data_IF_193993381007
#
_entry.id   IF_193993381007
#
_cell.length_a   1.000
_cell.length_b   1.000
_cell.length_c   1.000
_cell.angle_alpha   90.00
_cell.angle_beta   90.00
_cell.angle_gamma   90.00
#
_symmetry.space_group_name_H-M   'P 1'
#
loop_
_entity.id
_entity.type
_entity.pdbx_description
1 polymer ?
#
# COMPACT_ATOMS: atom_id res chain seq x y z
N UNK A 1 -19.75 -16.94 -12.53
CA UNK A 1 -17.68 -16.70 -13.56
C UNK A 1 -16.87 -18.23 -12.82
N UNK A 2 -16.57 -17.51 -11.41
CA UNK A 2 -15.51 -18.92 -10.89
C UNK A 2 -16.08 -20.22 -10.90
N UNK A 3 -16.98 -20.89 -11.24
CA UNK A 3 -17.41 -22.12 -11.27
C UNK A 3 -16.97 -22.19 -12.75
N UNK A 4 -17.53 -21.45 -13.50
CA UNK A 4 -17.07 -21.50 -14.92
C UNK A 4 -15.75 -21.69 -15.51
N UNK A 5 -14.89 -20.51 -14.72
CA UNK A 5 -13.49 -20.71 -14.87
C UNK A 5 -12.87 -21.70 -14.27
N UNK A 6 -13.26 -22.50 -13.32
CA UNK A 6 -12.81 -23.59 -12.60
C UNK A 6 -12.42 -24.82 -13.22
N UNK A 7 -13.58 -24.85 -14.25
CA UNK A 7 -14.87 -26.19 -14.67
C UNK A 7 -14.11 -26.45 -16.03
N UNK A 8 -13.83 -24.88 -16.56
CA UNK A 8 -13.85 -24.99 -18.28
C UNK A 8 -12.47 -25.57 -18.67
N UNK A 9 -12.32 -26.44 -20.01
CA UNK A 9 -11.07 -26.62 -20.60
C UNK A 9 -10.79 -25.70 -21.76
N UNK A 10 -9.78 -25.05 -21.29
CA UNK A 10 -9.29 -24.03 -22.01
C UNK A 10 -8.47 -24.67 -23.28
N UNK A 11 -8.35 -24.55 -24.46
CA UNK A 11 -7.45 -24.82 -25.69
C UNK A 11 -6.10 -23.87 -25.95
N UNK A 12 -6.62 -22.56 -25.51
CA UNK A 12 -5.77 -21.79 -25.28
C UNK A 12 -5.17 -20.62 -24.27
N UNK A 13 -3.68 -20.62 -23.73
CA UNK A 13 -3.63 -20.21 -22.46
C UNK A 13 -4.41 -18.55 -22.53
N UNK A 14 -4.32 -17.75 -23.50
CA UNK A 14 -4.59 -16.61 -23.30
C UNK A 14 -6.00 -15.88 -23.07
N UNK A 15 -6.95 -17.22 -23.62
CA UNK A 15 -8.38 -17.18 -23.37
C UNK A 15 -8.70 -17.74 -21.65
N UNK A 16 -7.50 -18.53 -21.14
CA UNK A 16 -7.81 -18.81 -20.06
C UNK A 16 -7.01 -17.37 -18.95
N UNK A 17 -6.08 -16.70 -18.78
CA UNK A 17 -5.63 -15.89 -18.51
C UNK A 17 -7.01 -14.69 -18.72
N UNK A 18 -7.84 -14.43 -20.08
CA UNK A 18 -8.49 -13.62 -19.67
C UNK A 18 -9.59 -13.93 -18.89
N UNK A 19 -10.28 -15.09 -18.58
CA UNK A 19 -11.19 -15.46 -18.22
C UNK A 19 -10.60 -15.67 -16.48
N UNK A 20 -9.73 -15.88 -16.31
CA UNK A 20 -9.29 -15.51 -14.95
C UNK A 20 -9.19 -14.36 -13.87
N UNK A 21 -8.37 -13.13 -14.99
CA UNK A 21 -8.65 -11.56 -15.05
C UNK A 21 -10.25 -10.50 -14.64
N UNK A 22 -11.29 -11.95 -15.48
CA UNK A 22 -12.63 -10.87 -15.57
C UNK A 22 -13.00 -12.05 -13.64
N UNK A 23 -12.22 -13.08 -13.41
CA UNK A 23 -12.71 -13.98 -12.09
C UNK A 23 -12.26 -12.82 -10.89
N UNK A 24 -11.19 -12.25 -11.05
CA UNK A 24 -10.24 -11.50 -9.81
C UNK A 24 -10.84 -10.33 -10.14
N UNK A 25 -11.59 -9.22 -11.02
CA UNK A 25 -12.15 -8.44 -10.87
C UNK A 25 -13.15 -7.82 -9.87
N UNK A 26 -13.97 -9.15 -10.16
CA UNK A 26 -15.38 -9.52 -9.11
C UNK A 26 -14.70 -9.35 -7.64
N UNK A 27 -13.37 -9.48 -7.42
CA UNK A 27 -12.85 -9.93 -6.11
C UNK A 27 -12.44 -8.12 -5.48
N UNK A 28 -12.80 -7.43 -6.26
CA UNK A 28 -12.66 -6.38 -5.78
C UNK A 28 -14.10 -5.77 -4.86
N UNK A 29 -15.07 -6.65 -4.62
CA UNK A 29 -15.80 -6.84 -3.41
C UNK A 29 -15.34 -7.43 -2.42
N UNK A 30 -15.66 -6.69 -1.48
CA UNK A 30 -14.68 -7.27 -0.04
C UNK A 30 -15.26 -8.48 0.43
N UNK A 31 -16.88 -8.75 0.17
CA UNK A 31 -17.64 -9.78 0.76
C UNK A 31 -17.41 -11.12 0.02
N UNK A 32 -17.47 -10.37 -1.10
CA UNK A 32 -16.71 -11.79 -2.37
C UNK A 32 -15.68 -12.40 -1.85
N UNK A 33 -15.09 -11.73 -1.16
CA UNK A 33 -13.21 -12.36 -1.20
C UNK A 33 -13.20 -13.24 -0.09
N UNK A 34 -14.41 -12.59 1.21
CA UNK A 34 -14.26 -13.42 2.18
C UNK A 34 -15.06 -14.81 1.93
N UNK A 35 -16.51 -14.81 1.03
CA UNK A 35 -16.82 -15.86 0.90
C UNK A 35 -16.09 -16.96 -0.32
N UNK A 36 -15.49 -16.84 -1.29
CA UNK A 36 -14.21 -17.23 -1.69
C UNK A 36 -12.98 -18.17 -1.19
N UNK A 37 -12.59 -16.94 -0.01
CA UNK A 37 -11.44 -17.71 0.89
C UNK A 37 -12.49 -18.56 2.02
N UNK A 38 -13.86 -18.67 2.30
CA UNK A 38 -14.57 -19.82 2.96
C UNK A 38 -14.35 -21.14 2.38
N UNK A 39 -14.76 -20.79 0.73
CA UNK A 39 -15.39 -22.05 -0.06
C UNK A 39 -13.91 -22.90 -0.32
N UNK A 40 -13.09 -22.19 -0.34
CA UNK A 40 -11.84 -22.42 -0.63
C UNK A 40 -10.60 -23.13 -0.01
N UNK A 41 -11.29 -22.51 1.60
CA UNK A 41 -10.76 -23.27 2.42
C UNK A 41 -11.85 -25.16 2.81
N UNK A 42 -12.72 -25.02 2.75
CA UNK A 42 -13.52 -26.03 2.07
C UNK A 42 -13.30 -27.29 1.35
N UNK A 43 -12.73 -26.32 0.46
CA UNK A 43 -12.02 -27.33 -1.05
C UNK A 43 -10.79 -27.79 -0.58
N UNK A 44 -9.80 -27.20 -0.06
CA UNK A 44 -8.80 -27.69 -0.08
C UNK A 44 -8.57 -28.58 1.55
N UNK A 45 -9.03 -28.11 2.02
CA UNK A 45 -9.41 -29.75 3.58
C UNK A 45 -10.20 -30.74 2.55
N UNK A 46 -10.85 -30.71 2.35
CA UNK A 46 -11.61 -31.95 1.34
C UNK A 46 -10.39 -32.63 0.35
N UNK A 47 -10.17 -31.71 -0.43
CA UNK A 47 -8.54 -32.56 -1.03
C UNK A 47 -7.51 -33.31 -0.54
N UNK A 48 -7.02 -32.58 0.59
CA UNK A 48 -6.27 -33.30 1.43
C UNK A 48 -6.30 -34.04 1.86
N UNK A 49 -7.58 -34.79 2.31
CA UNK A 49 -8.60 -36.05 2.44
C UNK A 49 -7.99 -36.66 1.12
N UNK A 50 -8.30 -36.64 0.17
CA UNK A 50 -8.50 -37.57 -0.88
C UNK A 50 -6.52 -37.48 -1.88
N UNK A 51 -6.08 -36.29 -1.48
CA UNK A 51 -5.22 -35.99 -1.81
C UNK A 51 -4.33 -37.02 -2.86
N UNK A 52 -3.87 -38.17 -2.34
CA UNK A 52 -3.03 -39.54 -2.73
C UNK A 52 -4.10 -40.36 -3.94
N UNK A 53 -5.63 -40.40 -3.56
CA UNK A 53 -6.02 -40.99 -4.42
C UNK A 53 -6.38 -40.84 -5.81
N UNK A 54 -6.72 -41.47 -6.12
CA UNK A 54 -7.47 -41.55 -8.26
C UNK A 54 -8.53 -40.02 -8.25
N UNK A 55 -9.44 -40.29 -7.29
CA UNK A 55 -10.46 -39.18 -7.02
C UNK A 55 -9.91 -37.94 -6.54
N UNK A 56 -8.95 -37.54 -6.03
CA UNK A 56 -7.70 -36.26 -5.46
C UNK A 56 -7.46 -36.20 -6.72
N UNK A 57 -7.17 -36.77 -7.22
CA UNK A 57 -6.13 -36.35 -8.82
C UNK A 57 -7.10 -35.31 -9.77
N UNK A 58 -8.32 -36.06 -9.82
CA UNK A 58 -9.40 -35.23 -11.06
C UNK A 58 -9.69 -33.89 -10.47
N UNK A 59 -9.40 -33.54 -8.88
CA UNK A 59 -9.07 -32.11 -8.79
C UNK A 59 -8.10 -30.97 -8.75
N UNK A 60 -6.39 -31.79 -9.30
CA UNK A 60 -5.57 -30.80 -9.57
C UNK A 60 -5.90 -29.60 -10.26
N UNK A 61 -6.47 -29.85 -11.04
CA UNK A 61 -6.69 -28.93 -12.02
C UNK A 61 -6.99 -27.41 -11.62
N UNK A 62 -8.37 -28.05 -10.82
CA UNK A 62 -9.23 -27.06 -9.95
C UNK A 62 -8.59 -26.56 -8.94
N UNK A 63 -7.54 -27.07 -8.16
CA UNK A 63 -6.67 -26.87 -7.25
C UNK A 63 -5.90 -26.07 -7.72
N UNK A 64 -5.30 -26.30 -8.66
CA UNK A 64 -4.35 -25.04 -9.45
C UNK A 64 -4.84 -23.83 -9.59
N UNK A 65 -6.15 -23.54 -10.64
CA UNK A 65 -6.74 -22.64 -10.84
C UNK A 65 -7.27 -21.62 -9.86
N UNK A 66 -7.76 -22.59 -8.89
CA UNK A 66 -8.40 -21.61 -7.38
C UNK A 66 -7.17 -21.03 -6.63
N UNK A 67 -6.07 -22.08 -6.73
CA UNK A 67 -4.79 -21.21 -6.10
C UNK A 67 -4.41 -20.44 -6.52
N UNK A 68 -4.03 -20.13 -8.07
CA UNK A 68 -3.83 -19.10 -9.02
C UNK A 68 -4.60 -17.91 -8.70
N UNK A 69 -5.85 -18.06 -8.88
CA UNK A 69 -6.90 -17.13 -8.67
C UNK A 69 -6.51 -16.20 -7.16
N UNK A 70 -6.26 -16.86 -6.21
CA UNK A 70 -6.00 -16.92 -4.47
C UNK A 70 -4.78 -15.71 -4.66
N UNK A 71 -4.07 -16.46 -5.14
CA UNK A 71 -2.56 -15.65 -5.05
C UNK A 71 -2.53 -14.45 -5.76
N UNK A 72 -3.23 -14.44 -7.26
CA UNK A 72 -3.88 -13.14 -7.76
C UNK A 72 -4.23 -12.16 -6.81
N UNK A 73 -5.13 -12.73 -6.52
CA UNK A 73 -6.43 -11.99 -5.67
C UNK A 73 -5.33 -11.15 -4.31
N UNK A 74 -5.06 -11.68 -3.93
CA UNK A 74 -3.82 -11.61 -2.84
C UNK A 74 -2.61 -10.60 -3.16
N UNK A 75 -2.29 -10.85 -4.22
CA UNK A 75 -1.23 -9.91 -4.65
C UNK A 75 -1.62 -8.57 -5.28
N UNK A 76 -2.93 -8.86 -6.16
CA UNK A 76 -3.58 -7.20 -7.04
C UNK A 76 -4.07 -6.60 -5.61
N UNK A 77 -5.35 -6.95 -4.47
CA UNK A 77 -5.78 -6.27 -3.61
C UNK A 77 -4.83 -6.24 -2.33
N UNK A 78 -4.18 -6.59 -2.25
CA UNK A 78 -2.89 -6.69 -0.61
C UNK A 78 -3.73 -7.20 0.17
N UNK A 79 -4.34 -8.20 0.22
CA UNK A 79 -5.23 -8.75 0.91
C UNK A 79 -4.64 -9.96 1.51
N UNK A 80 -3.74 -9.78 2.68
CA UNK A 80 -3.13 -10.27 3.49
C UNK A 80 -3.62 -12.00 4.00
N UNK A 81 -5.51 -11.90 4.14
CA UNK A 81 -5.94 -12.99 4.10
C UNK A 81 -6.16 -14.31 3.35
N UNK A 82 -5.83 -13.65 2.27
CA UNK A 82 -5.55 -14.80 0.78
C UNK A 82 -4.57 -15.94 0.79
N UNK A 83 -3.61 -15.28 2.07
CA UNK A 83 -2.56 -16.33 2.02
C UNK A 83 -2.96 -17.92 2.42
N UNK A 84 -2.36 -18.60 1.43
CA UNK A 84 -2.34 -20.14 1.96
C UNK A 84 -1.76 -20.88 2.31
N UNK A 85 -1.55 -19.89 3.75
CA UNK A 85 -0.33 -20.76 5.03
C UNK A 85 -1.41 -21.48 5.82
N UNK A 86 -3.18 -21.58 5.83
CA UNK A 86 -3.45 -22.86 6.12
C UNK A 86 -3.70 -23.89 5.33
N UNK A 87 -3.78 -24.01 4.00
CA UNK A 87 -3.61 -24.99 3.77
C UNK A 87 -2.45 -25.83 3.95
N UNK A 88 -2.50 -27.58 3.45
CA UNK A 88 -2.04 -28.09 3.55
C UNK A 88 -0.33 -28.10 3.07
N UNK A 89 0.48 -28.61 3.32
CA UNK A 89 1.70 -28.63 2.67
C UNK A 89 1.41 -29.44 1.08
N UNK A 90 0.94 -30.41 1.34
CA UNK A 90 0.57 -31.21 0.00
C UNK A 90 -0.10 -30.00 -1.44
N UNK A 91 -0.93 -29.51 -0.58
CA UNK A 91 -1.90 -28.36 -1.50
C UNK A 91 -0.80 -27.44 -2.07
N UNK A 92 0.02 -26.82 -1.40
CA UNK A 92 0.93 -25.71 -1.27
C UNK A 92 1.45 -26.05 -2.77
N UNK A 93 2.35 -27.20 -2.05
CA UNK A 93 3.61 -27.70 -3.03
C UNK A 93 2.91 -27.94 -4.61
N UNK A 94 1.41 -28.40 -4.65
CA UNK A 94 1.02 -28.49 -5.51
C UNK A 94 0.93 -27.30 -6.38
N UNK A 95 0.13 -25.93 -5.90
CA UNK A 95 0.19 -24.61 -6.21
C UNK A 95 1.50 -24.13 -6.61
N UNK A 96 2.37 -24.17 -5.93
CA UNK A 96 3.60 -23.39 -6.16
C UNK A 96 4.12 -23.95 -7.15
N UNK A 97 3.93 -25.22 -7.66
CA UNK A 97 5.09 -25.63 -8.55
C UNK A 97 3.84 -24.92 -10.07
N UNK A 98 3.00 -25.15 -10.00
CA UNK A 98 1.81 -24.44 -10.95
C UNK A 98 2.16 -22.74 -10.82
N UNK A 99 2.29 -22.22 -9.90
CA UNK A 99 2.33 -20.71 -10.53
C UNK A 99 3.96 -20.56 -10.72
N UNK A 100 4.80 -21.37 -10.25
CA UNK A 100 6.36 -21.92 -11.31
C UNK A 100 6.39 -21.66 -12.60
N UNK A 101 5.53 -22.75 -12.46
CA UNK A 101 5.26 -23.15 -14.53
C UNK A 101 4.81 -21.93 -14.99
N UNK A 102 4.02 -21.23 -14.01
CA UNK A 102 3.67 -19.91 -15.08
C UNK A 102 4.49 -18.53 -14.77
N UNK A 103 6.18 -18.82 -14.33
CA UNK A 103 6.55 -17.98 -14.53
C UNK A 103 6.49 -17.13 -12.93
N UNK A 104 5.66 -17.54 -11.85
CA UNK A 104 5.31 -16.71 -10.86
C UNK A 104 6.52 -17.22 -9.88
N UNK A 105 7.63 -16.78 -9.04
CA UNK A 105 7.78 -16.93 -8.24
C UNK A 105 7.04 -16.68 -6.36
N UNK A 106 6.53 -17.50 -6.10
CA UNK A 106 6.15 -17.25 -4.88
C UNK A 106 6.73 -16.89 -3.42
N UNK A 107 8.28 -17.22 -3.41
CA UNK A 107 9.21 -16.86 -2.28
C UNK A 107 9.89 -15.60 -2.86
N UNK A 108 9.68 -14.78 -4.01
CA UNK A 108 10.34 -13.37 -3.93
C UNK A 108 9.33 -12.61 -3.44
N UNK A 109 9.75 -11.84 -3.04
CA UNK A 109 8.69 -10.66 -2.51
C UNK A 109 7.97 -10.01 -3.11
N UNK A 110 6.70 -9.13 -2.48
CA UNK A 110 6.12 -8.51 -3.71
C UNK A 110 7.04 -7.41 -3.98
N UNK A 111 7.03 -7.02 -5.20
CA UNK A 111 7.55 -5.99 -5.52
C UNK A 111 7.21 -4.36 -5.34
N UNK A 112 8.16 -3.98 -4.85
CA UNK A 112 7.92 -2.46 -4.92
C UNK A 112 7.50 -1.92 -5.39
N UNK A 113 6.43 -1.01 -6.05
CA UNK A 113 5.33 0.16 -6.55
C UNK A 113 6.72 1.22 -7.26
N UNK A 114 7.92 1.06 -6.41
CA UNK A 114 8.54 2.48 -6.56
C UNK A 114 10.17 1.58 -7.03
N UNK A 115 9.98 0.39 -7.42
CA UNK A 115 11.17 -0.59 -8.23
C UNK A 115 10.98 -0.82 -9.39
N UNK A 116 12.25 -0.81 -10.41
CA UNK A 116 12.08 -0.59 -11.78
C UNK A 116 11.12 -2.14 -12.03
N UNK A 117 11.43 -3.23 -11.42
CA UNK A 117 10.66 -4.54 -11.95
C UNK A 117 9.31 -4.46 -11.59
N UNK A 118 8.57 -3.33 -11.01
CA UNK A 118 6.97 -3.35 -11.01
C UNK A 118 6.58 -2.96 -12.27
N UNK A 119 6.92 -2.33 -12.61
CA UNK A 119 6.42 -2.00 -14.41
C UNK A 119 6.34 -3.55 -14.91
N UNK A 120 7.73 -4.01 -15.51
CA UNK A 120 7.61 -5.09 -15.80
C UNK A 120 7.13 -6.36 -15.31
N UNK A 121 6.30 -6.69 -14.28
CA UNK A 121 5.66 -7.27 -13.80
C UNK A 121 4.05 -7.09 -13.80
N UNK A 122 4.03 -5.70 -13.91
CA UNK A 122 2.30 -5.40 -14.18
C UNK A 122 2.10 -5.35 -15.77
N UNK A 123 3.15 -5.48 -16.88
CA UNK A 123 3.09 -5.95 -17.98
C UNK A 123 2.72 -7.22 -18.00
N UNK A 124 3.52 -8.00 -17.72
CA UNK A 124 3.85 -9.58 -17.57
C UNK A 124 2.20 -10.26 -17.22
N UNK A 125 2.03 -9.84 -16.06
CA UNK A 125 0.78 -10.12 -15.45
C UNK A 125 -0.69 -9.47 -16.07
N UNK A 126 -0.95 -8.98 -16.56
CA UNK A 126 -1.75 -8.09 -16.79
C UNK A 126 -1.63 -7.68 -18.19
N UNK A 127 -2.96 -8.09 -19.27
CA UNK A 127 -2.66 -8.13 -20.54
C UNK A 127 -3.44 -6.83 -21.38
N UNK A 128 -4.58 -6.58 -20.66
CA UNK A 128 -5.38 -5.22 -20.76
C UNK A 128 -4.84 -3.91 -20.12
N UNK A 129 -4.85 -2.52 -20.90
CA UNK A 129 -5.12 -1.50 -19.96
C UNK A 129 -5.95 -1.41 -18.72
N UNK A 130 -6.84 -1.81 -18.73
CA UNK A 130 -7.82 -2.14 -17.56
C UNK A 130 -7.24 -2.86 -16.39
N UNK A 131 -7.04 -3.90 -16.46
CA UNK A 131 -6.07 -4.68 -15.65
C UNK A 131 -5.12 -4.08 -15.26
N UNK A 132 -4.08 -3.27 -16.18
CA UNK A 132 -2.84 -2.63 -15.74
C UNK A 132 -3.05 -1.49 -14.54
N UNK A 133 -4.12 -0.84 -15.45
CA UNK A 133 -4.77 0.32 -14.04
C UNK A 133 -5.67 -0.10 -12.75
N UNK A 134 -6.10 -1.36 -13.11
CA UNK A 134 -6.50 -1.89 -11.62
C UNK A 134 -5.24 -2.42 -10.81
N UNK A 135 -4.23 -3.25 -11.55
CA UNK A 135 -3.13 -3.62 -10.45
C UNK A 135 -2.55 -2.09 -9.86
N UNK A 136 -2.14 -1.44 -10.71
CA UNK A 136 -1.71 0.14 -10.18
C UNK A 136 -2.31 0.85 -9.44
N UNK A 137 -3.80 1.01 -9.30
CA UNK A 137 -4.22 1.88 -8.64
C UNK A 137 -4.35 1.09 -7.22
N UNK A 138 -4.33 -0.17 -7.23
CA UNK A 138 -4.47 -0.72 -5.75
C UNK A 138 -2.90 -1.01 -4.87
N UNK A 139 -1.92 -1.28 -6.02
CA UNK A 139 -1.10 -0.65 -5.64
C UNK A 139 -0.39 0.78 -4.79
N UNK A 140 -1.02 1.89 -5.63
CA UNK A 140 -0.65 3.10 -5.09
C UNK A 140 -1.36 3.38 -4.13
N UNK A 141 -2.48 2.26 -3.65
CA UNK A 141 -3.42 2.77 -2.49
C UNK A 141 -3.02 2.46 -1.54
N UNK A 142 -1.95 1.20 -1.74
CA UNK A 142 -1.13 0.66 -0.58
C UNK A 142 -0.34 1.22 0.01
N UNK A 143 0.47 1.48 -1.15
CA UNK A 143 1.58 2.52 -0.68
C UNK A 143 1.32 3.92 -0.13
N UNK A 144 0.39 4.65 -0.50
CA UNK A 144 -0.16 5.87 0.36
C UNK A 144 -0.62 5.34 1.74
N UNK A 145 -1.16 3.88 1.88
CA UNK A 145 -1.90 3.82 3.27
C UNK A 145 -0.89 3.59 4.61
N UNK A 146 0.36 2.77 3.42
CA UNK A 146 1.88 1.99 4.55
C UNK A 146 2.68 3.49 5.07
N UNK A 147 2.38 4.55 4.40
CA UNK A 147 3.22 5.13 4.41
C UNK A 147 2.29 6.74 5.21
N UNK A 148 1.20 6.41 5.32
CA UNK A 148 0.64 8.10 5.22
C UNK A 148 0.82 8.48 6.92
N UNK A 149 1.29 7.85 7.68
CA UNK A 149 1.73 8.27 9.00
C UNK A 149 3.09 8.86 9.15
N UNK A 150 3.95 8.36 8.15
CA UNK A 150 5.22 8.83 7.65
C UNK A 150 5.86 10.29 7.41
N UNK A 151 4.34 10.46 6.69
CA UNK A 151 4.60 12.03 5.90
C UNK A 151 2.96 12.44 5.11
N UNK A 152 2.21 12.60 6.30
CA UNK A 152 0.72 12.84 5.53
C UNK A 152 0.22 13.86 5.04
N UNK A 153 1.01 14.76 5.07
CA UNK A 153 0.86 16.34 4.09
C UNK A 153 1.30 15.61 2.17
N UNK A 154 2.14 15.36 2.40
CA UNK A 154 2.75 14.44 0.95
C UNK A 154 1.77 13.49 0.38
N UNK A 155 1.18 11.89 1.60
CA UNK A 155 0.79 10.83 1.24
C UNK A 155 -0.44 11.12 0.94
N UNK A 156 -1.44 12.62 1.21
CA UNK A 156 -2.49 12.94 1.16
C UNK A 156 -2.63 13.89 -0.27
N UNK A 157 -1.75 14.05 -0.73
CA UNK A 157 -1.39 15.02 -1.89
C UNK A 157 -1.75 13.53 -2.98
N UNK A 158 -0.74 12.47 -3.07
CA UNK A 158 -0.96 11.84 -3.82
C UNK A 158 -2.22 11.37 -3.72
N UNK A 159 -2.83 10.61 -2.57
CA UNK A 159 -4.38 10.66 -2.49
C UNK A 159 -5.40 11.11 -3.76
N UNK A 160 -5.27 12.60 -3.29
CA UNK A 160 -6.07 13.34 -3.79
C UNK A 160 -5.54 13.42 -5.36
N UNK A 161 -4.72 13.35 -5.94
CA UNK A 161 -4.25 13.27 -7.43
C UNK A 161 -4.65 11.91 -7.63
N UNK A 162 -4.67 10.69 -7.56
CA UNK A 162 -4.90 9.20 -7.26
C UNK A 162 -6.25 9.46 -7.91
N UNK A 163 -7.28 10.16 -6.75
CA UNK A 163 -8.44 10.34 -6.96
C UNK A 163 -8.64 11.26 -8.17
N UNK A 164 -8.36 12.43 -8.50
CA UNK A 164 -8.45 13.27 -9.58
C UNK A 164 -8.65 12.33 -10.90
N UNK A 165 -6.91 11.66 -11.22
CA UNK A 165 -6.81 10.48 -12.25
C UNK A 165 -8.09 9.76 -12.44
N UNK A 166 -8.43 9.14 -11.59
CA UNK A 166 -9.88 7.86 -11.69
C UNK A 166 -10.97 9.04 -11.81
N UNK A 167 -11.65 10.49 -11.71
CA UNK A 167 -12.63 10.91 -11.83
C UNK A 167 -12.83 11.29 -13.51
N UNK A 168 -11.56 12.16 -13.80
CA UNK A 168 -10.85 12.63 -15.13
C UNK A 168 -11.00 11.95 -15.91
N UNK A 169 -10.60 10.84 -16.05
CA UNK A 169 -10.20 9.76 -17.15
C UNK A 169 -11.28 8.53 -17.50
N UNK A 170 -12.01 8.46 -16.41
CA UNK A 170 -13.09 7.55 -16.39
C UNK A 170 -12.25 6.35 -16.82
N UNK A 171 -13.27 5.51 -18.00
CA UNK A 171 -13.06 4.46 -18.59
C UNK A 171 -11.93 4.74 -19.27
N UNK A 172 -11.17 6.14 -19.64
CA UNK A 172 -9.85 5.70 -20.44
C UNK A 172 -8.55 5.11 -19.78
N UNK A 173 -8.61 3.85 -20.06
CA UNK A 173 -7.95 3.16 -18.93
C UNK A 173 -6.24 3.11 -19.63
N UNK A 174 -6.42 3.37 -20.81
CA UNK A 174 -4.56 3.97 -21.72
C UNK A 174 -3.93 4.80 -20.78
N UNK A 175 -4.88 5.83 -20.44
CA UNK A 175 -4.45 7.61 -20.47
C UNK A 175 -4.20 7.16 -18.71
N UNK A 176 -5.30 6.40 -18.32
CA UNK A 176 -5.43 6.24 -16.38
C UNK A 176 -3.73 5.25 -16.39
N UNK A 177 -3.52 4.13 -17.05
CA UNK A 177 -2.19 3.85 -16.89
C UNK A 177 -1.31 4.81 -17.00
N UNK A 178 -0.98 5.46 -17.96
CA UNK A 178 0.06 6.66 -18.11
C UNK A 178 0.34 7.48 -17.01
N UNK A 179 -1.06 8.39 -16.62
CA UNK A 179 -1.50 9.06 -14.99
C UNK A 179 -0.46 8.56 -14.00
N UNK A 180 -0.96 7.23 -13.97
CA UNK A 180 -0.17 5.98 -12.97
C UNK A 180 0.93 6.41 -12.70
N UNK A 181 1.96 5.79 -13.79
CA UNK A 181 2.98 5.61 -14.19
C UNK A 181 3.66 7.16 -13.78
N UNK A 182 3.11 8.26 -14.08
CA UNK A 182 3.58 9.90 -13.89
C UNK A 182 3.53 9.71 -12.17
N UNK A 183 2.25 9.50 -11.86
CA UNK A 183 2.15 9.52 -10.14
C UNK A 183 3.24 8.39 -9.38
N UNK A 184 3.23 7.34 -9.92
CA UNK A 184 4.59 6.64 -9.26
C UNK A 184 6.31 7.53 -9.68
N UNK A 185 6.44 7.85 -10.68
CA UNK A 185 7.76 8.49 -11.06
C UNK A 185 8.09 9.14 -9.91
N UNK A 186 7.01 10.64 -9.50
CA UNK A 186 7.14 11.47 -8.16
C UNK A 186 6.81 11.22 -6.83
N UNK A 187 6.13 9.72 -6.93
CA UNK A 187 6.25 9.05 -5.40
C UNK A 187 8.19 8.59 -5.28
N UNK A 188 9.16 8.23 -6.57
CA UNK A 188 10.52 7.64 -6.17
C UNK A 188 11.43 8.92 -5.84
N UNK A 189 10.48 10.41 -5.96
CA UNK A 189 11.41 11.33 -5.12
C UNK A 189 11.45 11.35 -3.81
N UNK A 190 13.06 11.13 -3.78
CA UNK A 190 13.57 11.49 -2.36
C UNK A 190 13.43 12.72 -1.50
N UNK A 191 12.53 12.68 -0.57
CA UNK A 191 12.40 13.91 0.29
C UNK A 191 13.50 13.79 1.38
N UNK A 192 13.88 15.21 1.69
CA UNK A 192 14.72 15.77 2.88
C UNK A 192 14.12 15.44 4.38
N UNK A 193 14.77 14.85 5.29
CA UNK A 193 14.67 14.52 6.53
C UNK A 193 13.18 15.54 7.01
N UNK A 194 13.76 16.81 7.01
CA UNK A 194 12.76 17.79 7.41
C UNK A 194 11.50 18.53 6.60
N UNK A 195 11.38 18.22 5.10
CA UNK A 195 10.53 18.55 4.69
C UNK A 195 8.53 18.30 4.79
N UNK A 196 8.75 17.14 6.03
CA UNK A 196 7.38 16.33 6.08
C UNK A 196 7.02 17.31 7.18
N UNK A 197 8.01 17.89 8.38
CA UNK A 197 7.66 18.75 9.03
C UNK A 197 7.86 20.28 8.76
N UNK A 198 8.37 20.59 8.16
CA UNK A 198 7.79 21.77 7.25
C UNK A 198 6.57 21.92 6.84
N UNK A 199 6.27 20.77 5.78
CA UNK A 199 4.87 20.71 5.02
C UNK A 199 4.02 21.04 5.80
N UNK A 200 3.93 19.76 7.38
CA UNK A 200 2.64 19.87 8.41
C UNK A 200 2.92 21.08 8.73
N UNK A 201 3.78 21.84 9.20
CA UNK A 201 3.99 23.75 9.52
C UNK A 201 2.89 24.79 8.81
N UNK A 202 3.70 24.58 7.39
CA UNK A 202 2.75 25.09 5.82
C UNK A 202 1.50 24.83 6.13
N UNK A 203 1.07 23.64 5.77
CA UNK A 203 -0.25 23.66 6.10
C UNK A 203 -1.53 24.59 7.36
N UNK A 204 -0.56 25.39 8.45
CA UNK A 204 -1.58 25.78 8.89
C UNK A 204 -1.24 27.42 8.62
N UNK A 205 -0.94 27.33 7.53
CA UNK A 205 -0.85 28.91 7.30
C UNK A 205 -1.66 28.74 6.05
N UNK A 206 -2.34 30.26 5.70
CA UNK A 206 -3.18 30.32 4.53
C UNK A 206 -2.73 31.32 3.85
N UNK A 207 -2.47 30.95 2.21
CA UNK A 207 -1.64 31.74 1.12
C UNK A 207 -0.29 32.35 2.03
N UNK A 208 0.48 31.83 2.45
CA UNK A 208 1.77 32.21 3.17
C UNK A 208 2.15 33.09 2.37
N UNK A 209 3.03 34.26 2.91
CA UNK A 209 4.20 35.29 2.48
C UNK A 209 5.29 34.41 1.97
N UNK A 210 6.50 34.99 1.22
CA UNK A 210 7.59 34.87 1.13
C UNK A 210 8.46 34.63 2.63
N UNK A 211 8.14 35.72 3.48
CA UNK A 211 8.81 35.77 4.41
C UNK A 211 8.10 35.17 5.74
N UNK A 212 6.63 34.45 5.38
CA UNK A 212 6.38 33.80 6.40
C UNK A 212 6.46 32.32 6.03
N UNK A 213 7.09 31.71 5.10
CA UNK A 213 7.53 30.49 4.52
C UNK A 213 8.95 30.61 5.00
N UNK A 214 9.97 31.48 5.18
CA UNK A 214 10.82 31.73 5.60
C UNK A 214 10.69 31.72 7.43
N UNK A 215 9.83 32.31 8.22
CA UNK A 215 9.81 32.05 9.19
C UNK A 215 9.14 30.67 9.69
N UNK A 216 8.76 30.13 8.89
CA UNK A 216 8.21 28.81 8.14
C UNK A 216 9.33 27.71 8.64
N UNK A 217 10.42 27.80 7.64
CA UNK A 217 11.32 27.04 7.87
C UNK A 217 12.55 27.57 9.34
N UNK A 218 12.61 28.53 9.75
CA UNK A 218 13.57 28.62 11.02
C UNK A 218 12.63 27.66 12.04
N UNK A 219 11.05 27.98 12.39
CA UNK A 219 10.65 27.32 12.85
C UNK A 219 10.21 25.26 12.66
N UNK A 220 10.40 25.16 11.52
CA UNK A 220 10.71 23.99 11.33
C UNK A 220 12.17 23.15 11.82
N UNK A 221 13.40 24.22 11.69
CA UNK A 221 14.16 23.89 11.91
C UNK A 221 14.46 23.80 13.63
N UNK A 222 14.10 24.48 14.56
CA UNK A 222 13.92 24.28 15.53
C UNK A 222 13.30 23.18 16.49
N UNK A 223 12.31 23.18 16.06
CA UNK A 223 11.32 21.74 16.44
C UNK A 223 12.31 20.30 16.34
N UNK A 224 12.76 20.88 15.32
CA UNK A 224 13.41 19.49 14.16
C UNK A 224 14.59 19.20 15.37
N UNK A 225 15.26 20.35 16.12
CA UNK A 225 16.65 20.14 16.89
C UNK A 225 15.28 20.09 18.47
N UNK A 226 14.58 20.16 18.64
CA UNK A 226 13.89 19.86 19.77
C UNK A 226 13.56 18.33 20.28
N UNK A 227 13.02 17.94 18.88
CA UNK A 227 12.91 16.50 18.80
C UNK A 227 13.46 15.31 18.75
N UNK A 228 14.61 15.99 18.23
CA UNK A 228 16.28 14.89 17.79
C UNK A 228 16.76 15.13 18.99
N UNK A 229 17.28 15.74 19.90
CA UNK A 229 17.22 16.41 20.87
C UNK A 229 16.34 15.19 22.18
N UNK A 230 15.38 15.30 22.00
CA UNK A 230 14.39 14.54 22.81
C UNK A 230 14.50 13.05 22.85
N UNK A 231 15.03 12.98 21.32
CA UNK A 231 15.22 11.01 20.63
C UNK A 231 16.68 11.20 21.36
N UNK A 232 16.91 11.63 21.61
CA UNK A 232 18.41 10.62 22.28
C UNK A 232 18.43 10.07 23.66
N UNK A 233 17.38 9.93 24.22
CA UNK A 233 16.98 9.79 25.63
C UNK A 233 16.64 8.20 25.35
N UNK A 234 16.87 7.20 25.93
CA UNK A 234 16.84 5.65 25.78
C UNK A 234 15.31 5.42 26.04
N UNK A 235 14.38 5.07 25.43
CA UNK A 235 12.93 4.79 25.48
C UNK A 235 12.55 5.81 26.07
N UNK A 236 12.60 6.91 25.06
CA UNK A 236 11.74 8.30 25.31
C UNK A 236 10.80 8.04 25.20
N UNK A 237 9.65 7.44 24.17
CA UNK A 237 8.26 7.24 23.86
C UNK A 237 7.54 6.45 25.33
N UNK A 238 8.11 6.11 26.02
CA UNK A 238 7.77 5.26 27.24
C UNK A 238 8.05 5.86 28.37
N UNK A 239 8.25 6.97 27.82
CA UNK A 239 8.30 7.77 29.61
C UNK A 239 7.68 9.04 29.66
N UNK A 240 6.41 8.99 29.96
CA UNK A 240 5.66 10.09 29.97
C UNK A 240 5.83 11.55 30.52
N UNK A 241 6.52 11.81 31.40
CA UNK A 241 7.50 13.05 31.60
C UNK A 241 8.13 13.80 30.75
N UNK A 242 9.01 12.73 29.95
CA UNK A 242 10.15 13.98 28.79
C UNK A 242 8.80 14.02 27.84
N UNK A 243 7.74 12.91 27.90
CA UNK A 243 6.99 13.65 26.50
C UNK A 243 6.37 14.81 26.14
N UNK A 244 5.77 15.17 27.74
CA UNK A 244 5.19 15.79 27.77
C UNK A 244 5.86 17.06 28.39
N UNK A 245 7.35 16.81 28.50
CA UNK A 245 8.27 18.23 28.53
C UNK A 245 9.19 18.59 26.91
N UNK A 246 8.88 17.63 25.95
CA UNK A 246 9.08 17.68 24.44
C UNK A 246 7.74 18.60 24.34
N UNK A 247 6.81 18.25 24.13
CA UNK A 247 5.49 18.88 24.05
C UNK A 247 5.78 20.19 24.50
N UNK A 248 5.56 20.47 25.92
CA UNK A 248 5.76 21.87 25.98
C UNK A 248 6.96 22.65 25.80
N UNK A 249 8.14 22.38 25.10
CA UNK A 249 9.06 23.07 24.38
C UNK A 249 8.39 23.33 22.94
N UNK A 250 7.85 22.49 22.49
CA UNK A 250 7.32 22.65 21.21
C UNK A 250 6.16 23.47 21.36
N UNK A 251 5.20 23.84 22.15
CA UNK A 251 4.25 24.65 22.34
C UNK A 251 4.99 26.17 22.79
N UNK A 252 5.82 25.98 23.35
CA UNK A 252 6.81 27.36 23.17
C UNK A 252 7.38 27.95 22.28
N UNK A 253 8.17 27.15 21.50
CA UNK A 253 8.81 27.45 20.24
C UNK A 253 7.57 28.10 19.56
N UNK A 254 6.79 26.94 19.22
CA UNK A 254 5.80 27.66 18.36
C UNK A 254 4.99 29.09 18.31
N UNK A 255 4.76 29.05 20.18
CA UNK A 255 4.38 30.56 20.50
C UNK A 255 5.20 31.86 20.59
N UNK A 256 6.27 31.68 20.29
CA UNK A 256 7.80 32.48 20.42
C UNK A 256 8.18 32.97 18.30
N UNK A 257 7.52 31.83 17.76
CA UNK A 257 7.64 32.19 16.73
C UNK A 257 6.80 33.61 16.18
N UNK A 258 7.83 34.46 14.80
CA UNK A 258 7.20 35.42 14.24
C UNK A 258 5.41 34.52 13.27
N UNK A 259 4.81 33.67 13.85
CA UNK A 259 4.12 33.08 13.20
C UNK A 259 2.65 33.12 13.41
N UNK A 260 2.30 34.62 13.71
CA UNK A 260 1.11 34.68 14.73
C UNK A 260 0.20 33.47 14.64
N UNK A 261 -0.32 33.03 13.65
CA UNK A 261 -1.74 32.86 13.24
C UNK A 261 -1.78 31.29 14.24
N UNK A 262 -0.36 30.71 14.11
CA UNK A 262 -0.25 29.90 14.78
C UNK A 262 -0.55 29.27 16.52
N UNK A 263 -0.33 30.72 16.84
CA UNK A 263 0.00 31.04 18.35
C UNK A 263 -1.85 29.95 18.99
N UNK A 264 -2.77 30.94 18.58
CA UNK A 264 -3.95 29.87 19.19
C UNK A 264 -4.29 28.28 18.62
N UNK A 265 -3.32 28.19 17.98
CA UNK A 265 -3.28 26.44 17.05
C UNK A 265 -1.96 25.33 17.85
N UNK A 266 -1.41 26.29 18.79
CA UNK A 266 0.36 25.84 19.49
C UNK A 266 -0.21 24.08 19.85
N UNK A 267 -1.17 24.19 20.28
CA UNK A 267 -1.09 22.57 21.26
C UNK A 267 -1.29 21.15 19.83
N UNK A 268 -2.25 22.25 18.83
CA UNK A 268 -2.93 21.35 18.33
C UNK A 268 -1.10 20.73 17.23
N UNK A 269 -0.57 21.59 16.64
CA UNK A 269 0.00 21.65 16.26
C UNK A 269 1.59 20.67 16.63
N UNK A 270 1.64 21.35 17.98
CA UNK A 270 2.92 20.46 18.47
C UNK A 270 2.29 18.92 18.69
N UNK A 271 1.00 18.59 18.81
CA UNK A 271 0.64 17.26 18.56
C UNK A 271 0.77 16.62 17.50
N UNK A 272 0.29 17.14 16.73
CA UNK A 272 0.97 16.62 15.38
C UNK A 272 2.11 16.50 14.89
N UNK A 273 3.05 17.34 15.28
CA UNK A 273 4.61 17.26 15.16
C UNK A 273 5.44 16.17 16.34
N UNK A 274 4.44 15.59 17.23
CA UNK A 274 4.92 14.78 17.64
C UNK A 274 4.71 13.64 17.78
N UNK A 275 3.65 13.56 16.99
CA UNK A 275 2.76 12.19 16.07
C UNK A 275 3.73 11.89 15.10
N UNK A 276 4.10 13.03 14.17
CA UNK A 276 4.98 12.85 13.07
C UNK A 276 6.40 12.40 13.04
N UNK A 277 7.16 13.17 14.59
CA UNK A 277 8.16 12.62 14.96
C UNK A 277 8.32 11.13 15.42
N UNK A 278 7.54 10.70 16.23
CA UNK A 278 7.02 9.11 16.69
C UNK A 278 6.74 8.19 15.72
N UNK A 279 6.61 8.52 14.08
CA UNK A 279 6.49 7.34 13.20
C UNK A 279 7.26 8.29 12.39
N UNK A 280 8.52 8.78 12.25
CA UNK A 280 9.49 8.59 11.59
C UNK A 280 11.06 8.72 12.63
N UNK A 281 11.05 8.42 13.63
CA UNK A 281 12.03 8.12 14.77
C UNK A 281 13.34 7.41 14.18
N UNK A 282 13.24 6.57 13.14
CA UNK A 282 14.52 5.56 12.84
C UNK A 282 14.74 6.75 11.65
N UNK A 283 14.11 7.77 11.02
CA UNK A 283 14.93 8.25 9.83
C UNK A 283 15.11 9.92 10.61
N UNK A 284 14.89 10.13 11.86
CA UNK A 284 15.64 11.22 12.18
C UNK A 284 17.31 10.87 13.28
N UNK A 285 17.33 9.79 13.98
CA UNK A 285 18.59 9.01 14.22
C UNK A 285 19.46 9.15 13.00
#
# INVERSE_FOLDING_TARGET
>A
EIENFLNQKFTDPAAEFEFAESCIEQAKNIKFRAELLTYSKSFFDSLDLLFNTQAGGEYWVIAKRLGYLLWRIKDRYKDETMDLKWASQKVRQLIDKHLYSLGIDTKVQQVSILSDEFKSKVDYLNKTPKSKASEMEHAIRWHIKVNLEKDPTLYNRFKDRLETILNSYKENWEEIVKQFEGLREDMKVERKKDEPFFDLINTYLYNPTETEIEYCRVLTEKTLSIIKDSATIKNFWDKPSEIRTMEGKLQEEINFSNLLILKDRAAELSSELMKLAKNRINDLQ
#
